data_IF_856668314899
#
_entry.id   IF_856668314899
#
_cell.length_a   1.000
_cell.length_b   1.000
_cell.length_c   1.000
_cell.angle_alpha   90.00
_cell.angle_beta   90.00
_cell.angle_gamma   90.00
#
_symmetry.space_group_name_H-M   'P 1'
#
loop_
_entity.id
_entity.type
_entity.pdbx_description
1 polymer ?
#
# COMPACT_ATOMS: atom_id res chain seq x y z
N UNK A 1 -20.67 32.79 7.41
CA UNK A 1 -19.31 32.20 7.84
C UNK A 1 -19.46 30.68 8.85
N UNK A 2 -18.59 29.85 7.71
CA UNK A 2 -18.60 28.43 8.97
C UNK A 2 -17.23 28.11 9.93
N UNK A 3 -17.32 28.04 11.11
CA UNK A 3 -15.66 28.25 11.75
C UNK A 3 -15.48 26.57 11.32
N UNK A 4 -14.78 26.87 10.84
CA UNK A 4 -13.79 24.89 10.50
C UNK A 4 -14.02 24.69 9.42
N UNK A 5 -14.64 25.07 8.18
CA UNK A 5 -15.03 24.83 7.40
C UNK A 5 -13.81 24.61 6.16
N UNK A 6 -13.59 23.31 5.91
CA UNK A 6 -12.50 23.48 4.80
C UNK A 6 -12.69 23.58 3.37
N UNK A 7 -11.70 24.34 2.89
CA UNK A 7 -11.90 24.85 1.13
C UNK A 7 -10.67 24.22 0.85
N UNK A 8 -11.07 22.78 0.33
CA UNK A 8 -10.06 21.79 -0.40
C UNK A 8 -9.81 22.25 -1.74
N UNK A 9 -8.74 22.29 -2.72
CA UNK A 9 -8.28 22.60 -3.38
C UNK A 9 -8.85 21.30 -4.55
N UNK A 10 -9.02 21.74 -5.59
CA UNK A 10 -9.89 20.46 -6.30
C UNK A 10 -8.01 20.19 -7.33
N UNK A 11 -8.21 18.75 -7.25
CA UNK A 11 -7.33 18.02 -7.72
C UNK A 11 -6.71 16.29 -7.11
N UNK A 12 -5.51 15.95 -7.20
CA UNK A 12 -4.83 14.27 -6.51
C UNK A 12 -3.39 14.92 -6.57
N UNK A 13 -3.33 14.41 -5.30
CA UNK A 13 -1.78 14.56 -5.36
C UNK A 13 -0.98 13.17 -5.02
N UNK A 14 0.09 13.46 -5.76
CA UNK A 14 1.01 12.13 -6.02
C UNK A 14 1.84 12.06 -4.92
N UNK A 15 1.33 10.56 -4.56
CA UNK A 15 2.57 10.47 -3.40
C UNK A 15 3.38 8.85 -3.86
N UNK A 16 4.81 9.02 -3.21
CA UNK A 16 5.91 8.62 -3.83
C UNK A 16 6.46 8.20 -5.07
N UNK A 17 6.30 9.52 -5.46
CA UNK A 17 6.83 10.05 -6.90
C UNK A 17 8.43 9.76 -6.62
N UNK A 18 8.81 9.25 -8.13
CA UNK A 18 10.64 8.99 -8.27
C UNK A 18 11.17 7.79 -7.61
N UNK A 19 10.19 7.16 -6.36
CA UNK A 19 10.81 5.48 -6.19
C UNK A 19 10.75 4.66 -6.96
N UNK A 20 11.49 3.37 -6.61
CA UNK A 20 11.21 2.35 -7.56
C UNK A 20 10.04 1.70 -6.86
N UNK A 21 9.18 0.69 -7.72
CA UNK A 21 8.19 0.06 -6.98
C UNK A 21 7.75 -1.33 -7.44
N UNK A 22 7.38 -2.26 -7.26
CA UNK A 22 6.88 -3.17 -7.55
C UNK A 22 5.48 -4.07 -7.32
N UNK A 23 5.16 -4.67 -7.79
CA UNK A 23 3.43 -5.21 -8.04
C UNK A 23 3.92 -6.68 -7.33
N UNK A 24 3.11 -7.17 -6.54
CA UNK A 24 3.27 -8.89 -5.98
C UNK A 24 1.71 -9.43 -5.72
N UNK A 25 1.86 -10.30 -5.76
CA UNK A 25 0.17 -10.94 -5.27
C UNK A 25 0.74 -11.70 -4.06
N UNK A 26 -0.23 -11.32 -2.89
CA UNK A 26 -0.51 -11.85 -1.53
C UNK A 26 -1.37 -12.71 -1.47
N UNK A 27 -1.41 -14.03 -0.86
CA UNK A 27 -2.54 -15.01 -0.59
C UNK A 27 -2.50 -14.86 1.05
N UNK A 28 -3.54 -15.09 1.72
CA UNK A 28 -3.67 -15.08 3.51
C UNK A 28 -4.03 -16.72 3.31
N UNK A 29 -3.00 -17.66 3.68
CA UNK A 29 -3.61 -18.72 3.86
C UNK A 29 -3.76 -19.01 5.74
N UNK A 30 -3.69 -17.82 6.39
CA UNK A 30 -4.10 -18.06 7.95
C UNK A 30 -6.08 -18.53 7.99
N UNK A 31 -5.86 -18.95 9.17
CA UNK A 31 -7.67 -18.78 9.36
C UNK A 31 -7.66 -17.21 10.71
N UNK A 32 -7.23 -16.65 10.32
CA UNK A 32 -7.35 -15.18 10.50
C UNK A 32 -7.21 -13.81 10.06
N UNK A 33 -7.85 -13.17 10.69
CA UNK A 33 -7.79 -11.58 9.42
C UNK A 33 -6.08 -11.08 9.79
N UNK A 34 -5.54 -10.28 8.60
CA UNK A 34 -4.38 -10.12 8.75
C UNK A 34 -4.58 -8.50 8.22
N UNK A 35 -4.03 -6.84 8.59
CA UNK A 35 -3.90 -5.78 8.22
C UNK A 35 -2.18 -5.52 8.17
N UNK A 36 -1.36 -4.85 7.01
CA UNK A 36 -0.47 -4.25 7.18
C UNK A 36 -0.52 -2.81 6.74
N UNK A 37 0.89 -2.01 7.80
CA UNK A 37 0.71 -0.82 7.90
C UNK A 37 1.43 -0.26 7.02
N UNK A 38 0.90 1.12 6.10
CA UNK A 38 2.10 1.19 4.98
C UNK A 38 3.41 1.60 5.16
N UNK A 39 4.13 1.42 6.40
CA UNK A 39 5.72 1.65 6.47
C UNK A 39 6.30 0.57 6.93
N UNK A 40 5.57 -0.57 7.30
CA UNK A 40 5.97 -1.70 7.60
C UNK A 40 6.88 -2.79 6.53
N UNK A 41 8.01 -2.82 7.12
CA UNK A 41 8.65 -3.91 6.54
C UNK A 41 8.27 -5.12 5.35
N UNK A 42 7.80 -5.01 4.29
CA UNK A 42 6.65 -5.83 3.88
C UNK A 42 7.52 -7.18 3.73
N UNK A 43 8.43 -7.92 3.47
CA UNK A 43 9.06 -9.01 3.46
C UNK A 43 9.60 -9.63 5.26
N UNK A 44 8.75 -8.93 6.11
CA UNK A 44 9.10 -9.13 7.39
C UNK A 44 7.36 -9.49 8.00
N UNK A 45 6.34 -9.45 7.19
CA UNK A 45 4.98 -9.94 7.50
C UNK A 45 4.95 -11.11 8.12
N UNK A 46 3.19 -11.27 8.20
CA UNK A 46 3.04 -12.34 8.96
C UNK A 46 3.45 -13.46 8.03
N UNK A 47 4.52 -14.85 8.67
CA UNK A 47 4.59 -16.03 7.60
C UNK A 47 3.89 -17.03 7.04
N UNK A 48 1.92 -16.75 7.26
CA UNK A 48 0.99 -17.47 6.67
C UNK A 48 0.92 -16.58 5.80
N UNK A 49 1.33 -15.81 5.01
CA UNK A 49 1.45 -14.61 3.97
C UNK A 49 2.19 -15.61 2.83
N UNK A 50 1.65 -15.91 1.60
CA UNK A 50 2.47 -16.61 0.03
C UNK A 50 2.48 -15.40 -0.62
N UNK A 51 3.99 -15.10 -0.97
CA UNK A 51 3.93 -14.61 -2.08
C UNK A 51 4.21 -15.52 -3.29
N UNK A 52 2.87 -15.13 -4.12
CA UNK A 52 2.78 -15.93 -5.69
C UNK A 52 2.83 -14.58 -6.35
N UNK A 53 3.38 -15.83 -7.62
CA UNK A 53 3.84 -14.41 -8.81
C UNK A 53 5.43 -14.01 -8.95
N UNK A 54 5.74 -13.36 -10.08
CA UNK A 54 7.36 -12.41 -10.05
C UNK A 54 6.72 -11.44 -9.89
N UNK A 55 7.60 -10.66 -9.32
CA UNK A 55 7.04 -9.10 -8.81
C UNK A 55 7.37 -8.37 -10.58
N UNK A 56 6.73 -7.58 -10.81
CA UNK A 56 6.51 -7.40 -11.97
C UNK A 56 6.50 -5.26 -11.98
N UNK A 57 7.72 -5.18 -11.77
CA UNK A 57 8.49 -3.44 -12.16
C UNK A 57 7.30 -2.84 -12.96
N UNK A 58 6.54 -1.88 -11.90
CA UNK A 58 5.47 -0.40 -12.18
C UNK A 58 6.65 1.34 -12.09
N UNK A 59 6.71 0.97 -13.50
CA UNK A 59 7.80 2.32 -13.90
C UNK A 59 6.16 3.37 -13.44
N UNK A 60 6.33 3.71 -12.29
CA UNK A 60 5.65 5.20 -12.23
C UNK A 60 6.33 6.84 -12.56
#
# INVERSE_FOLDING_TARGET
MIPGEYRISTGNIAINTGRETCTIVVENHGDRPVQVGSHYHFYEVNPHYALTGKPHAVFA
#
